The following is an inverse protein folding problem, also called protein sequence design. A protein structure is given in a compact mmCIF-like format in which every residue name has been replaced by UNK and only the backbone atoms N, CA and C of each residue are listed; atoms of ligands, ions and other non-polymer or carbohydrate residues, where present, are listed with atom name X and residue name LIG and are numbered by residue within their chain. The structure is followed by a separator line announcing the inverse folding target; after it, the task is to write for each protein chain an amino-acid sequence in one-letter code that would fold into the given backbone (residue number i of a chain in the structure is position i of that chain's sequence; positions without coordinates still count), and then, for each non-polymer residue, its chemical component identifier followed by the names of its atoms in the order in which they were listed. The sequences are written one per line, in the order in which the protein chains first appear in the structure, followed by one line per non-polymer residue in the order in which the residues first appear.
data_IF_353275191374
#
_entry.id   IF_353275191374
#
_cell.length_a   1.000
_cell.length_b   1.000
_cell.length_c   1.000
_cell.angle_alpha   90.00
_cell.angle_beta   90.00
_cell.angle_gamma   90.00
#
_symmetry.space_group_name_H-M   'P 1'
#
loop_
_entity.id
_entity.type
_entity.pdbx_description
1 polymer ?
#
# COMPACT_ATOMS: atom_id res chain seq x y z
N UNK A 1 17.22 -9.15 -19.87
CA UNK A 1 16.49 -8.80 -19.65
C UNK A 1 14.86 -8.87 -20.07
N UNK A 2 14.72 -9.72 -21.22
CA UNK A 2 13.59 -10.42 -21.72
C UNK A 2 12.81 -11.22 -20.92
N UNK A 3 13.46 -12.29 -20.02
CA UNK A 3 13.21 -13.03 -18.82
C UNK A 3 12.50 -12.12 -17.88
N UNK A 4 13.26 -11.32 -17.40
CA UNK A 4 12.60 -9.89 -16.03
C UNK A 4 11.80 -9.16 -16.53
N UNK A 5 11.30 -8.90 -17.80
CA UNK A 5 9.81 -8.11 -17.60
C UNK A 5 9.07 -9.73 -18.00
N UNK A 6 9.11 -10.46 -19.03
CA UNK A 6 8.28 -11.58 -18.86
C UNK A 6 7.95 -12.11 -17.30
N UNK A 7 8.37 -12.36 -16.23
CA UNK A 7 8.18 -12.51 -15.21
C UNK A 7 7.18 -11.37 -14.28
N UNK A 8 7.86 -10.06 -14.47
CA UNK A 8 6.82 -8.89 -14.35
C UNK A 8 5.50 -8.84 -14.27
N UNK A 9 5.68 -9.25 -15.70
CA UNK A 9 3.97 -9.06 -16.59
C UNK A 9 3.23 -10.21 -15.99
N UNK A 10 3.94 -11.86 -15.53
CA UNK A 10 3.53 -12.63 -14.94
C UNK A 10 2.90 -12.57 -13.87
N UNK A 11 3.61 -11.54 -12.71
CA UNK A 11 3.10 -11.02 -11.70
C UNK A 11 1.89 -9.72 -11.31
N UNK A 12 2.10 -9.33 -12.52
CA UNK A 12 0.84 -8.48 -12.71
C UNK A 12 -0.19 -9.17 -12.59
N UNK A 13 -0.20 -9.76 -14.15
CA UNK A 13 -1.61 -10.24 -14.11
C UNK A 13 -2.40 -11.46 -13.56
N UNK A 14 -1.09 -12.15 -13.23
CA UNK A 14 -1.63 -12.83 -11.32
C UNK A 14 -2.19 -12.23 -10.13
N UNK A 15 -1.92 -10.99 -9.99
CA UNK A 15 -2.38 -9.50 -9.17
C UNK A 15 -3.48 -9.44 -9.27
N UNK A 16 -3.90 -9.44 -10.55
CA UNK A 16 -5.19 -8.85 -11.07
C UNK A 16 -6.51 -9.61 -11.34
N UNK A 17 -5.57 -11.37 -11.82
CA UNK A 17 -6.77 -11.83 -11.64
C UNK A 17 -7.34 -12.66 -10.56
N UNK A 18 -6.33 -12.63 -9.46
CA UNK A 18 -6.52 -12.68 -8.02
C UNK A 18 -7.13 -12.05 -7.28
N UNK A 19 -6.79 -10.52 -7.74
CA UNK A 19 -8.58 -9.70 -7.23
C UNK A 19 -9.64 -9.70 -7.75
N UNK A 20 -9.73 -9.43 -8.98
CA UNK A 20 -10.97 -10.59 -9.85
C UNK A 20 -11.95 -11.52 -9.55
N UNK A 21 -10.90 -12.59 -9.35
CA UNK A 21 -11.67 -13.84 -8.53
C UNK A 21 -12.31 -13.77 -7.10
N UNK A 22 -11.98 -12.96 -6.44
CA UNK A 22 -12.28 -11.97 -4.94
C UNK A 22 -12.65 -10.77 -4.77
N UNK A 23 -13.30 -10.14 -6.00
CA UNK A 23 -13.43 -8.49 -6.21
C UNK A 23 -14.22 -7.75 -4.95
N UNK A 24 -15.07 -8.63 -4.64
CA UNK A 24 -16.52 -8.20 -3.59
C UNK A 24 -14.92 -7.92 -2.17
N UNK A 25 -14.35 -9.25 -2.00
CA UNK A 25 -13.91 -9.33 -0.70
C UNK A 25 -12.59 -7.98 -0.92
N UNK A 26 -11.69 -8.49 -1.93
CA UNK A 26 -10.66 -7.09 -2.30
C UNK A 26 -11.26 -5.51 -2.26
N UNK A 27 -12.49 -5.38 -2.55
CA UNK A 27 -12.39 -4.18 -2.23
C UNK A 27 -12.84 -4.11 -1.01
N UNK A 28 -13.28 -4.59 -0.40
CA UNK A 28 -13.59 -4.62 1.21
C UNK A 28 -12.78 -4.48 1.84
N UNK A 29 -10.98 -5.28 1.91
CA UNK A 29 -9.84 -5.19 1.84
C UNK A 29 -9.39 -3.69 1.85
N UNK A 30 -9.48 -3.38 0.59
CA UNK A 30 -9.07 -1.98 0.42
C UNK A 30 -9.74 -0.74 0.76
N UNK A 31 -11.06 -1.14 1.38
CA UNK A 31 -11.82 0.36 2.00
C UNK A 31 -11.30 -0.04 3.32
N UNK A 32 -11.14 -1.04 3.74
CA UNK A 32 -10.59 -1.21 5.12
C UNK A 32 -9.37 -0.19 5.49
N UNK A 33 -8.96 -0.69 4.37
CA UNK A 33 -7.06 -0.06 3.92
C UNK A 33 -7.20 1.92 4.37
N UNK A 34 -7.91 1.99 2.98
CA UNK A 34 -8.82 3.41 3.20
C UNK A 34 -8.98 4.03 4.63
N UNK A 35 -10.05 3.38 4.77
CA UNK A 35 -10.79 3.73 6.27
C UNK A 35 -10.03 4.07 7.34
N UNK A 36 -9.13 3.57 7.50
CA UNK A 36 -7.74 3.18 8.74
C UNK A 36 -6.82 4.13 8.27
N UNK A 37 -6.27 4.55 6.97
CA UNK A 37 -5.46 5.41 6.29
C UNK A 37 -5.17 6.72 6.30
N UNK A 38 -6.40 6.88 5.91
CA UNK A 38 -6.85 8.19 4.99
C UNK A 38 -8.08 8.80 5.78
N UNK A 39 -9.00 7.86 5.96
CA UNK A 39 -10.62 8.47 6.29
C UNK A 39 -10.77 9.18 7.68
N UNK A 40 -10.46 7.94 9.02
CA UNK A 40 -10.26 8.49 10.33
C UNK A 40 -9.24 9.14 10.73
N UNK A 41 -8.33 9.45 9.88
CA UNK A 41 -6.82 10.18 10.27
C UNK A 41 -7.62 11.13 10.10
N UNK A 42 -8.38 11.65 8.86
CA UNK A 42 -8.61 12.85 8.37
C UNK A 42 -9.88 13.60 9.19
N UNK A 43 -10.73 13.28 9.82
CA UNK A 43 -11.61 13.56 10.95
C UNK A 43 -10.88 13.94 12.23
N UNK A 44 -11.39 15.23 12.13
CA UNK A 44 -10.77 15.84 13.71
C UNK A 44 -11.05 15.17 15.09
N UNK A 45 -9.78 14.98 15.76
CA UNK A 45 -10.51 14.56 17.07
C UNK A 45 -9.97 12.70 16.69
N UNK A 46 -9.77 12.18 15.23
CA UNK A 46 -9.75 10.65 15.33
C UNK A 46 -8.17 10.74 14.98
N UNK A 47 -6.99 11.29 14.63
CA UNK A 47 -5.61 11.16 13.98
C UNK A 47 -4.79 10.40 14.63
N UNK A 48 -5.14 9.82 15.80
CA UNK A 48 -4.56 8.70 16.51
C UNK A 48 -5.12 7.39 16.07
N UNK A 49 -5.51 7.07 15.05
CA UNK A 49 -6.31 6.25 14.82
C UNK A 49 -5.26 6.06 13.73
N UNK A 50 -4.36 6.86 12.78
CA UNK A 50 -3.64 6.84 11.88
C UNK A 50 -2.09 6.26 12.39
N UNK A 51 -1.90 6.93 13.49
CA UNK A 51 -1.12 6.23 14.19
C UNK A 51 -1.14 4.67 14.96
N UNK A 52 -1.92 4.83 15.50
CA UNK A 52 -2.80 3.21 15.74
C UNK A 52 -2.57 2.10 14.64
N UNK A 53 -2.92 2.75 13.37
CA UNK A 53 -2.94 1.81 12.54
C UNK A 53 -1.89 1.13 12.06
N UNK A 54 -0.77 2.30 12.12
CA UNK A 54 0.83 1.69 11.54
C UNK A 54 1.10 0.85 12.11
N UNK A 55 0.92 0.83 13.74
CA UNK A 55 1.64 -0.17 14.61
C UNK A 55 0.64 -1.73 14.02
N UNK A 56 -1.14 -1.27 13.79
CA UNK A 56 -1.61 -2.62 12.89
C UNK A 56 -1.31 -3.16 11.98
N UNK A 57 -0.70 -2.66 11.46
CA UNK A 57 -0.56 -2.59 9.63
C UNK A 57 0.04 -3.91 9.49
N UNK A 58 1.06 -5.04 10.49
CA UNK A 58 2.03 -6.21 10.03
C UNK A 58 0.48 -7.35 10.35
N UNK A 59 -0.11 -7.12 11.10
CA UNK A 59 -1.56 -8.20 11.12
C UNK A 59 -2.47 -7.87 9.94
N UNK A 60 -2.80 -7.00 9.63
CA UNK A 60 -3.64 -6.79 8.75
C UNK A 60 -3.45 -7.13 6.56
N UNK A 61 -1.48 -7.17 6.70
CA UNK A 61 -1.02 -7.17 5.70
C UNK A 61 -1.62 -8.98 5.90
N UNK A 62 -0.89 -9.35 6.91
CA UNK A 62 -0.79 -11.24 6.79
C UNK A 62 -2.23 -11.53 7.19
N UNK A 63 -3.38 -10.74 7.15
CA UNK A 63 -4.56 -11.55 7.32
C UNK A 63 -4.87 -11.66 5.74
N UNK A 64 -4.77 -10.09 4.67
CA UNK A 64 -5.13 -10.14 3.43
C UNK A 64 -4.48 -11.09 2.79
N UNK A 65 -2.76 -11.70 3.23
CA UNK A 65 -2.43 -12.24 2.21
C UNK A 65 -2.76 -13.71 2.83
N UNK A 66 -2.80 -14.07 3.72
CA UNK A 66 -3.65 -15.55 4.64
C UNK A 66 -4.57 -15.06 3.09
N UNK A 67 -5.59 -14.36 3.25
CA UNK A 67 -6.84 -14.54 2.07
C UNK A 67 -6.67 -15.13 0.54
N UNK A 68 -5.84 -14.17 0.22
CA UNK A 68 -5.27 -14.19 -0.78
C UNK A 68 -4.45 -16.03 -0.88
N UNK A 69 -4.07 -16.09 -0.52
CA UNK A 69 -3.16 -17.19 -0.10
C UNK A 69 -4.31 -18.85 -0.59
N UNK A 70 -5.51 -18.79 0.63
CA UNK A 70 -6.53 -19.85 0.59
C UNK A 70 -6.93 -19.46 -0.97
N UNK A 71 -7.20 -18.41 -1.40
CA UNK A 71 -8.42 -18.38 -2.26
C UNK A 71 -7.20 -19.38 -3.72
N UNK A 72 -5.97 -19.05 -3.70
CA UNK A 72 -4.90 -18.93 -4.87
C UNK A 72 -4.92 -20.34 -4.81
N UNK A 73 -5.22 -21.53 -3.40
CA UNK A 73 -4.91 -22.62 -3.63
C UNK A 73 -6.42 -23.59 -2.82
N UNK A 74 -7.40 -22.88 -3.83
CA UNK A 74 -8.59 -23.36 -3.77
C UNK A 74 -9.06 -23.65 -2.02
N UNK A 75 -8.29 -23.56 -0.80
CA UNK A 75 -9.29 -23.55 0.40
C UNK A 75 -10.45 -22.70 0.79
N UNK A 76 -10.97 -22.90 1.55
CA UNK A 76 -11.75 -21.90 2.38
C UNK A 76 -10.90 -21.27 3.47
N UNK A 77 -11.17 -20.20 3.52
CA UNK A 77 -10.67 -18.80 4.42
C UNK A 77 -11.42 -19.69 5.93
N UNK A 78 -9.99 -19.32 6.77
CA UNK A 78 -10.67 -19.85 8.07
C UNK A 78 -10.03 -18.66 9.20
N UNK A 79 -10.69 -17.74 9.76
CA UNK A 79 -10.11 -16.83 10.50
C UNK A 79 -9.73 -17.56 11.49
N UNK A 80 -9.79 -18.38 12.44
CA UNK A 80 -9.37 -19.32 13.40
C UNK A 80 -8.10 -20.11 12.68
N UNK A 81 -7.92 -20.63 11.77
CA UNK A 81 -6.62 -20.95 11.47
C UNK A 81 -4.99 -19.76 10.91
N UNK A 82 -5.98 -18.57 10.66
CA UNK A 82 -4.83 -17.23 10.46
C UNK A 82 -4.47 -16.97 11.97
N UNK A 83 -5.67 -17.01 12.90
CA UNK A 83 -5.15 -16.50 14.41
C UNK A 83 -4.69 -17.34 15.20
N UNK A 84 -4.67 -19.13 14.69
CA UNK A 84 -4.21 -20.10 15.01
C UNK A 84 -2.03 -19.67 14.94
N UNK A 85 -2.05 -19.68 13.25
CA UNK A 85 -0.63 -19.37 12.92
C UNK A 85 -0.13 -18.18 13.47
N UNK A 86 -1.44 -17.10 14.05
CA UNK A 86 -0.22 -15.74 14.16
C UNK A 86 -0.09 -15.91 15.87
N UNK A 87 -0.69 -16.25 16.79
CA UNK A 87 -0.60 -16.51 17.91
C UNK A 87 0.60 -16.55 18.57
N UNK A 88 1.54 -17.51 18.47
CA UNK A 88 2.90 -18.04 19.03
C UNK A 88 3.64 -17.05 18.50
N UNK A 89 3.63 -16.04 17.56
CA UNK A 89 4.81 -15.20 16.51
C UNK A 89 4.11 -13.52 17.04
N UNK A 90 3.00 -13.36 18.07
CA UNK A 90 2.33 -11.87 18.21
C UNK A 90 3.94 -10.89 18.44
N UNK A 91 4.95 -11.41 19.31
CA UNK A 91 5.43 -10.67 19.98
C UNK A 91 6.49 -10.14 18.81
N UNK A 92 7.21 -11.26 17.70
CA UNK A 92 7.49 -10.80 16.37
C UNK A 92 6.92 -9.80 15.49
N UNK A 93 5.78 -10.24 15.38
CA UNK A 93 4.68 -8.75 14.69
C UNK A 93 4.89 -7.53 15.03
N UNK A 94 4.14 -7.61 16.09
CA UNK A 94 4.40 -6.53 17.39
C UNK A 94 5.64 -5.68 17.38
N UNK A 95 6.77 -6.36 17.00
CA UNK A 95 8.13 -5.36 16.40
C UNK A 95 8.33 -4.61 15.41
N UNK A 96 7.60 -5.52 14.67
CA UNK A 96 7.50 -4.86 12.92
C UNK A 96 6.52 -3.70 13.57
N UNK A 97 5.26 -3.57 13.61
CA UNK A 97 4.64 -2.67 14.03
C UNK A 97 5.39 -1.09 14.76
N UNK A 98 5.80 -1.90 15.81
CA UNK A 98 6.51 -1.09 16.66
C UNK A 98 7.70 -0.54 15.58
N UNK A 99 8.65 -1.11 15.13
CA UNK A 99 9.61 -0.46 14.06
C UNK A 99 8.99 0.79 12.66
N UNK A 100 7.81 0.50 12.50
CA UNK A 100 7.23 0.57 11.29
C UNK A 100 6.30 2.48 12.65
N UNK A 101 6.28 2.55 13.30
CA UNK A 101 5.57 3.64 14.40
C UNK A 101 6.69 4.41 14.73
N UNK A 102 7.91 3.97 15.08
CA UNK A 102 9.36 4.75 15.33
C UNK A 102 9.52 5.42 13.93
N UNK A 103 9.55 4.31 12.84
CA UNK A 103 10.45 4.94 12.08
C UNK A 103 9.24 6.26 10.94
N UNK A 104 7.46 5.95 11.30
CA UNK A 104 6.60 7.47 10.81
C UNK A 104 7.18 8.33 11.74
N UNK A 105 7.47 8.30 12.89
CA UNK A 105 7.64 9.48 13.72
C UNK A 105 9.20 10.27 13.57
N UNK A 106 9.91 9.56 13.07
CA UNK A 106 11.60 9.48 12.14
C UNK A 106 10.77 10.53 11.30
N UNK A 107 10.51 9.52 10.35
CA UNK A 107 9.93 10.42 8.89
C UNK A 107 8.77 11.82 8.98
N UNK A 108 8.01 12.15 10.18
CA UNK A 108 7.51 13.02 10.43
C UNK A 108 8.30 14.56 11.02
N UNK A 109 9.46 13.96 11.83
CA UNK A 109 10.30 14.90 12.42
C UNK A 109 11.22 15.72 11.22
N UNK A 110 11.55 14.72 10.14
CA UNK A 110 12.61 14.93 9.01
C UNK A 110 11.83 15.57 8.30
N UNK A 111 10.54 15.62 7.55
CA UNK A 111 9.80 15.93 6.76
C UNK A 111 8.91 17.12 7.16
N UNK A 112 8.61 17.45 9.00
CA UNK A 112 7.79 18.48 8.94
C UNK A 112 8.41 19.88 8.96
N UNK A 113 9.44 20.43 9.13
CA UNK A 113 9.91 21.30 8.81
C UNK A 113 9.60 21.50 7.71
N UNK A 114 9.93 20.84 6.44
CA UNK A 114 10.11 21.32 5.16
C UNK A 114 8.38 21.34 5.16
N UNK A 115 7.58 20.51 4.99
CA UNK A 115 6.12 20.64 4.71
C UNK A 115 5.55 22.22 5.53
N UNK A 116 5.87 22.34 6.73
CA UNK A 116 5.65 23.24 7.20
C UNK A 116 5.71 24.80 6.65
N UNK A 117 7.66 24.65 6.01
CA UNK A 117 7.45 26.11 5.22
C UNK A 117 6.40 25.86 3.94
N UNK A 118 6.56 25.18 3.40
CA UNK A 118 5.01 25.01 1.93
C UNK A 118 4.06 25.41 2.51
N UNK A 119 3.02 24.87 3.57
CA UNK A 119 2.66 25.58 3.74
C UNK A 119 2.26 26.96 4.34
N UNK A 120 3.20 27.74 4.82
CA UNK A 120 3.21 29.12 5.07
C UNK A 120 3.64 29.51 4.19
N UNK A 121 4.66 29.06 3.13
CA UNK A 121 4.78 29.81 1.92
C UNK A 121 3.44 30.24 0.85
N UNK A 122 2.13 28.76 0.74
CA UNK A 122 1.13 29.13 0.35
C UNK A 122 0.44 29.89 0.79
N UNK A 123 0.35 30.01 2.06
CA UNK A 123 -0.71 31.09 2.99
C UNK A 123 -0.47 32.19 3.11
N UNK A 124 0.59 32.52 2.99
CA UNK A 124 1.16 34.25 2.61
C UNK A 124 1.20 34.63 1.38
N UNK A 125 1.17 34.13 0.20
CA UNK A 125 1.17 34.14 -0.94
C UNK A 125 -0.17 33.33 -2.06
N UNK A 126 -0.58 33.78 -1.96
CA UNK A 126 -2.23 33.24 -2.57
C UNK A 126 -2.07 33.14 -4.60
N UNK A 127 -1.21 33.55 -4.72
CA UNK A 127 -0.78 33.42 -5.87
C UNK A 127 0.44 32.74 -6.39
N UNK A 128 0.74 32.19 -5.28
CA UNK A 128 2.07 31.10 -5.40
C UNK A 128 2.10 30.24 -6.18
N UNK A 129 2.99 30.12 -7.53
CA UNK A 129 2.56 28.89 -8.32
C UNK A 129 4.45 27.69 -7.39
N UNK A 130 3.67 27.37 -7.10
CA UNK A 130 4.55 25.75 -6.50
C UNK A 130 5.35 25.27 -8.04
N UNK A 131 6.82 25.36 -7.84
CA UNK A 131 7.71 24.93 -8.64
C UNK A 131 8.28 23.61 -8.22
N UNK A 132 9.11 22.52 -9.42
CA UNK A 132 9.50 21.59 -9.48
C UNK A 132 10.74 21.63 -7.93
N UNK A 133 11.41 23.07 -8.35
CA UNK A 133 12.47 22.79 -7.40
C UNK A 133 12.22 23.00 -5.54
N UNK A 134 10.85 23.79 -5.16
CA UNK A 134 9.97 23.49 -3.92
C UNK A 134 9.97 22.17 -3.83
N UNK A 135 9.64 21.14 -4.26
CA UNK A 135 9.28 19.47 -3.79
C UNK A 135 11.06 18.95 -3.96
N UNK A 136 12.13 19.25 -4.56
CA UNK A 136 12.60 18.21 -5.27
C UNK A 136 13.58 18.03 -3.70
N UNK A 137 13.71 19.13 -2.88
CA UNK A 137 14.08 18.66 -1.71
C UNK A 137 13.29 17.45 -0.67
N UNK A 138 12.22 17.26 -0.60
CA UNK A 138 11.43 17.01 0.22
C UNK A 138 10.85 15.55 -0.73
N UNK A 139 10.98 15.64 -1.97
CA UNK A 139 10.91 14.25 -2.56
C UNK A 139 12.28 13.12 -2.51
N UNK A 140 13.02 14.30 -2.22
CA UNK A 140 14.22 13.43 -2.30
C UNK A 140 14.95 12.87 -0.93
N UNK A 141 14.20 13.82 0.29
CA UNK A 141 14.15 13.21 1.51
C UNK A 141 13.45 11.57 1.68
N UNK A 142 12.57 11.63 1.10
CA UNK A 142 11.59 10.64 1.13
C UNK A 142 11.81 9.71 0.31
N UNK A 143 12.55 9.69 -1.03
CA UNK A 143 12.79 8.91 -1.51
C UNK A 143 13.89 7.95 -0.44
N UNK A 144 14.96 8.45 -0.11
CA UNK A 144 16.33 8.28 0.43
C UNK A 144 15.87 7.60 1.46
N UNK A 145 14.70 7.53 2.19
CA UNK A 145 13.94 7.51 3.57
C UNK A 145 13.19 5.84 3.31
N UNK A 146 11.91 6.28 2.67
CA UNK A 146 10.78 5.58 2.23
C UNK A 146 11.36 4.37 1.55
N UNK A 147 12.23 4.33 0.70
CA UNK A 147 12.65 2.97 -0.28
C UNK A 147 13.43 2.16 0.64
N UNK A 148 14.80 2.47 1.48
CA UNK A 148 14.94 1.54 2.04
C UNK A 148 13.89 0.50 3.38
N UNK A 149 13.02 1.54 4.03
CA UNK A 149 11.88 1.15 4.82
C UNK A 149 11.32 0.31 3.85
N UNK A 150 10.40 0.36 3.02
CA UNK A 150 9.62 -0.49 2.76
C UNK A 150 10.26 -1.39 2.04
N UNK A 151 11.72 -1.46 1.68
CA UNK A 151 12.23 -2.67 1.36
C UNK A 151 12.61 -3.65 2.53
N UNK A 152 12.42 -2.87 3.90
CA UNK A 152 12.56 -3.62 5.36
C UNK A 152 11.83 -4.32 5.83
N UNK A 153 10.59 -3.85 5.01
CA UNK A 153 8.94 -4.16 5.85
C UNK A 153 7.81 -5.00 4.56
N UNK A 154 8.57 -4.98 3.43
CA UNK A 154 7.44 -5.11 2.55
C UNK A 154 7.13 -7.07 2.45
N UNK A 155 8.25 -7.48 3.25
CA UNK A 155 7.69 -9.19 3.08
C UNK A 155 8.09 -9.63 4.65
N UNK A 156 8.50 -9.07 6.02
CA UNK A 156 8.74 -9.14 7.14
C UNK A 156 7.82 -9.70 7.80
N UNK A 157 6.57 -9.21 7.71
CA UNK A 157 5.45 -9.66 8.77
C UNK A 157 5.51 -11.11 7.96
N UNK A 158 5.45 -11.41 6.35
CA UNK A 158 5.41 -12.67 5.77
C UNK A 158 6.30 -14.25 5.81
N UNK A 159 7.32 -13.08 6.55
CA UNK A 159 8.55 -13.82 7.04
C UNK A 159 8.20 -14.63 8.22
N UNK A 160 7.74 -13.83 9.10
CA UNK A 160 7.24 -13.88 10.17
C UNK A 160 6.40 -15.24 10.38
N UNK A 161 5.38 -14.67 9.57
CA UNK A 161 4.09 -15.75 9.55
C UNK A 161 4.41 -17.16 8.94
N UNK A 162 4.85 -17.15 7.94
CA UNK A 162 4.48 -18.46 7.02
C UNK A 162 5.92 -19.05 7.07
N UNK A 163 7.02 -18.37 7.16
CA UNK A 163 8.42 -18.77 7.72
C UNK A 163 9.07 -18.72 8.64
N UNK A 164 8.25 -18.81 9.80
CA UNK A 164 8.58 -18.71 11.79
C UNK A 164 10.00 -17.89 11.50
N UNK A 165 10.44 -16.69 10.80
CA UNK A 165 11.63 -15.92 11.24
C UNK A 165 11.19 -14.73 12.45
N UNK A 166 11.75 -14.77 13.16
CA UNK A 166 12.41 -13.89 14.39
C UNK A 166 12.47 -12.56 13.62
N UNK A 167 11.86 -11.12 14.36
CA UNK A 167 11.99 -9.94 13.60
C UNK A 167 13.14 -9.87 13.13
N UNK A 168 14.30 -9.66 13.52
CA UNK A 168 15.86 -9.08 12.81
C UNK A 168 15.87 -10.09 11.54
N UNK A 169 15.52 -11.15 11.97
CA UNK A 169 15.73 -12.04 10.75
C UNK A 169 14.85 -11.52 9.45
N UNK A 170 13.30 -11.67 9.51
CA UNK A 170 12.92 -11.14 8.72
C UNK A 170 13.07 -9.93 8.20
N UNK A 171 13.29 -8.53 9.22
CA UNK A 171 13.50 -7.46 8.42
C UNK A 171 14.85 -7.08 7.41
N UNK A 172 16.21 -7.94 8.10
CA UNK A 172 17.04 -8.75 7.10
C UNK A 172 17.08 -8.91 5.48
N UNK A 173 16.12 -10.48 5.98
CA UNK A 173 15.76 -11.06 4.63
C UNK A 173 15.00 -10.76 3.94
N UNK A 174 13.66 -9.63 4.46
CA UNK A 174 12.78 -8.57 3.69
C UNK A 174 14.08 -8.07 2.80
N UNK A 175 14.76 -6.64 3.30
CA UNK A 175 15.60 -6.53 2.51
C UNK A 175 16.62 -6.59 1.26
N UNK A 176 17.10 -7.58 1.90
CA UNK A 176 18.16 -8.20 0.99
C UNK A 176 17.07 -8.59 -0.25
N UNK A 177 15.86 -9.39 -0.01
CA UNK A 177 14.99 -10.36 -1.04
C UNK A 177 14.58 -8.59 -2.22
N UNK A 178 13.73 -8.19 -0.97
CA UNK A 178 13.56 -6.41 -1.86
C UNK A 178 14.77 -5.97 -3.12
N UNK A 179 15.97 -5.78 -2.38
CA UNK A 179 16.75 -5.37 -3.03
C UNK A 179 17.28 -6.03 -4.30
N UNK A 180 17.59 -7.72 -4.33
CA UNK A 180 17.19 -8.59 -5.44
C UNK A 180 16.46 -8.77 -6.29
N UNK A 181 14.93 -8.46 -6.35
CA UNK A 181 14.31 -8.09 -7.31
C UNK A 181 13.49 -6.56 -7.24
N UNK A 182 14.68 -5.91 -7.15
CA UNK A 182 14.12 -4.23 -6.78
C UNK A 182 13.34 -3.84 -7.92
N UNK A 183 14.17 -4.12 -9.08
CA UNK A 183 13.48 -3.58 -10.45
C UNK A 183 12.07 -4.39 -10.97
N UNK A 184 12.17 -5.89 -10.88
CA UNK A 184 10.84 -6.60 -10.61
C UNK A 184 9.50 -6.11 -10.11
N UNK A 185 10.06 -5.56 -8.51
CA UNK A 185 8.96 -5.27 -7.75
C UNK A 185 8.54 -3.69 -8.37
N UNK A 186 9.13 -2.67 -8.73
CA UNK A 186 8.97 -1.42 -8.89
C UNK A 186 8.14 -1.51 -10.44
N UNK A 187 8.63 -2.25 -11.46
CA UNK A 187 7.93 -2.59 -12.39
C UNK A 187 6.52 -2.66 -12.36
N UNK A 188 6.67 -3.85 -11.18
CA UNK A 188 5.04 -4.48 -11.45
C UNK A 188 3.78 -3.64 -10.63
N UNK A 189 4.53 -2.65 -9.68
CA UNK A 189 3.84 -1.59 -8.75
C UNK A 189 3.40 -0.49 -9.68
N UNK A 190 4.68 0.18 -10.89
CA UNK A 190 4.13 1.08 -11.65
C UNK A 190 3.37 0.72 -12.69
N UNK A 191 3.33 -0.88 -13.07
CA UNK A 191 2.52 -1.23 -14.13
C UNK A 191 1.14 -1.35 -13.62
N UNK A 192 0.72 -1.82 -12.17
CA UNK A 192 -0.69 -1.53 -11.38
C UNK A 192 -0.75 -0.25 -11.32
N UNK A 193 -0.16 1.02 -10.97
CA UNK A 193 -0.58 2.01 -11.08
C UNK A 193 -0.90 2.96 -12.50
N UNK A 194 -0.34 2.43 -13.30
CA UNK A 194 -0.47 2.93 -14.38
C UNK A 194 -1.94 2.47 -15.16
N UNK A 195 -1.88 1.12 -14.89
CA UNK A 195 -3.58 0.69 -15.37
C UNK A 195 -4.82 1.73 -14.25
N UNK A 196 -4.29 1.34 -13.00
CA UNK A 196 -5.39 2.59 -12.41
C UNK A 196 -5.59 3.95 -12.79
N UNK A 197 -4.01 4.42 -12.73
CA UNK A 197 -4.50 5.86 -13.45
C UNK A 197 -5.27 5.83 -15.34
N UNK A 198 -5.38 4.78 -15.67
CA UNK A 198 -5.79 4.75 -17.23
C UNK A 198 -7.62 4.40 -16.51
N UNK A 199 -8.15 3.60 -15.40
CA UNK A 199 -9.28 3.66 -14.99
C UNK A 199 -9.69 4.95 -14.65
N UNK A 200 -9.03 5.73 -14.18
CA UNK A 200 -9.44 6.80 -12.70
C UNK A 200 -9.69 7.74 -14.28
N UNK A 201 -8.95 8.01 -15.26
CA UNK A 201 -9.49 8.70 -16.28
C UNK A 201 -10.10 8.40 -17.79
N UNK A 202 -10.76 7.05 -17.80
CA UNK A 202 -11.71 6.67 -18.23
C UNK A 202 -13.11 6.69 -17.54
N UNK A 203 -12.97 6.09 -16.53
CA UNK A 203 -14.24 6.85 -15.62
C UNK A 203 -14.68 8.47 -15.68
N UNK A 204 -13.27 8.78 -15.39
CA UNK A 204 -13.77 10.36 -15.68
C UNK A 204 -14.22 11.42 -16.94
N UNK A 205 -13.73 10.53 -17.74
CA UNK A 205 -13.64 10.81 -18.99
C UNK A 205 -15.50 10.62 -19.63
N UNK A 206 -15.93 9.23 -18.99
CA UNK A 206 -17.17 8.84 -19.46
C UNK A 206 -18.19 9.92 -18.70
N UNK A 207 -18.22 10.16 -17.32
CA UNK A 207 -19.20 10.75 -16.28
C UNK A 207 -19.20 12.13 -16.57
N UNK A 208 -17.84 12.96 -17.27
CA UNK A 208 -18.23 13.82 -17.60
C UNK A 208 -18.57 14.39 -19.41
N UNK A 209 -18.34 12.84 -19.69
CA UNK A 209 -19.53 13.18 -20.95
C UNK A 209 -21.26 13.32 -21.11
N UNK A 210 -21.39 12.87 -19.68
CA UNK A 210 -22.77 12.42 -19.11
C UNK A 210 -23.52 13.50 -18.75
N UNK A 211 -22.73 14.80 -18.25
CA UNK A 211 -23.40 15.75 -17.48
C UNK A 211 -22.98 16.76 -17.29
N UNK A 212 -21.36 17.51 -17.78
CA UNK A 212 -20.99 18.68 -17.64
C UNK A 212 -19.78 18.34 -16.00
N UNK A 213 -19.08 19.40 -15.73
CA UNK A 213 -17.90 19.58 -14.83
C UNK A 213 -18.90 20.00 -13.54
N UNK A 214 -20.28 20.86 -13.72
CA UNK A 214 -20.78 21.73 -12.95
C UNK A 214 -21.56 20.75 -12.04
N UNK A 215 -22.37 19.51 -12.66
CA UNK A 215 -22.96 18.91 -11.63
C UNK A 215 -22.64 17.94 -10.77
N UNK A 216 -22.98 18.46 -9.53
CA UNK A 216 -22.90 17.93 -7.64
C UNK A 216 -23.19 16.24 -7.68
N UNK A 217 -24.34 15.63 -8.85
CA UNK A 217 -24.37 14.15 -9.14
C UNK A 217 -23.32 13.80 -9.19
N UNK A 218 -22.72 14.39 -10.50
CA UNK A 218 -21.56 13.65 -11.35
C UNK A 218 -20.30 13.59 -10.26
N UNK A 219 -19.96 15.10 -9.42
CA UNK A 219 -18.91 15.08 -8.72
C UNK A 219 -19.03 14.53 -7.48
N UNK A 220 -20.52 13.52 -7.26
CA UNK A 220 -20.17 12.96 -5.90
C UNK A 220 -19.82 10.96 -7.11
N UNK A 221 -20.44 11.13 -7.86
CA UNK A 221 -20.44 9.68 -8.48
C UNK A 221 -18.92 9.72 -9.30
N UNK A 222 -18.23 10.87 -9.28
CA UNK A 222 -16.69 10.74 -9.75
C UNK A 222 -16.13 10.35 -8.29
N UNK A 223 -16.53 10.97 -7.58
CA UNK A 223 -15.84 10.89 -6.01
C UNK A 223 -15.37 9.56 -5.79
N UNK A 224 -16.94 8.59 -5.67
CA UNK A 224 -17.53 7.30 -4.86
C UNK A 224 -16.63 6.33 -6.11
N UNK A 225 -16.53 6.45 -7.51
CA UNK A 225 -15.75 5.73 -8.41
C UNK A 225 -14.79 5.58 -8.08
N UNK A 226 -13.61 7.13 -7.81
CA UNK A 226 -12.20 7.08 -7.28
C UNK A 226 -11.82 6.20 -6.53
N UNK A 227 -12.71 6.30 -5.11
CA UNK A 227 -12.93 5.72 -3.69
C UNK A 227 -12.89 4.07 -4.32
N UNK A 228 -13.65 3.36 -4.57
CA UNK A 228 -13.51 1.98 -5.21
C UNK A 228 -12.38 1.69 -6.18
N UNK A 229 -11.88 2.54 -7.03
CA UNK A 229 -11.12 2.19 -7.88
C UNK A 229 -9.48 1.97 -6.72
N UNK A 230 -9.44 3.26 -6.19
CA UNK A 230 -8.77 3.12 -5.07
C UNK A 230 -8.62 1.79 -4.29
N UNK A 231 -9.39 1.62 -3.44
CA UNK A 231 -9.78 0.39 -2.70
C UNK A 231 -9.17 -0.78 -3.69
N UNK A 232 -9.42 -0.65 -5.02
CA UNK A 232 -8.92 -2.24 -5.78
C UNK A 232 -7.41 -1.73 -6.21
N UNK A 233 -6.52 -0.77 -6.22
CA UNK A 233 -5.33 -0.41 -6.38
C UNK A 233 -4.61 -0.99 -5.21
N UNK A 234 -5.29 -0.67 -3.88
CA UNK A 234 -4.32 -1.10 -2.77
C UNK A 234 -4.80 -2.50 -2.42
N UNK A 235 -6.07 -3.23 -3.01
CA UNK A 235 -6.00 -4.54 -3.40
C UNK A 235 -4.76 -5.64 -4.13
N UNK A 236 -5.14 -4.88 -5.08
CA UNK A 236 -4.36 -5.38 -6.08
C UNK A 236 -2.69 -5.22 -5.78
N UNK A 237 -1.96 -4.32 -5.07
CA UNK A 237 -0.88 -4.52 -4.07
C UNK A 237 -0.43 -5.58 -2.94
N UNK A 238 -1.36 -5.71 -2.50
CA UNK A 238 -1.78 -7.15 -1.79
C UNK A 238 -1.64 -8.26 -2.30
N UNK A 239 -2.32 -8.28 -3.20
CA UNK A 239 -2.17 -9.27 -4.07
C UNK A 239 -0.54 -9.54 -4.84
N UNK A 240 -0.32 -8.47 -5.54
CA UNK A 240 1.53 -8.21 -5.76
C UNK A 240 2.32 -8.93 -4.71
N UNK A 241 1.77 -8.44 -3.20
CA UNK A 241 2.67 -8.70 -2.36
C UNK A 241 3.06 -9.77 -2.26
N UNK A 242 1.27 -11.27 -2.22
CA UNK A 242 1.29 -11.87 -2.04
C UNK A 242 2.12 -13.30 -3.13
N UNK A 243 1.81 -12.83 -4.35
CA UNK A 243 2.48 -13.57 -5.62
C UNK A 243 3.26 -13.72 -5.80
N UNK A 244 4.36 -12.06 -5.28
CA UNK A 244 5.92 -12.14 -5.22
C UNK A 244 6.95 -12.95 -4.00
N UNK A 245 5.72 -12.86 -3.10
CA UNK A 245 6.12 -13.55 -1.98
C UNK A 245 6.57 -15.35 -1.99
N UNK A 246 5.44 -15.42 -2.76
CA UNK A 246 5.13 -17.05 -3.08
C UNK A 246 6.73 -17.17 -4.37
N UNK A 247 6.63 -16.91 -5.07
CA UNK A 247 7.69 -16.48 -6.30
C UNK A 247 9.12 -16.23 -5.22
N UNK A 248 9.57 -15.93 -4.66
CA UNK A 248 10.67 -15.11 -4.10
C UNK A 248 11.13 -16.32 -2.88
N UNK A 249 9.97 -17.02 -2.20
CA UNK A 249 10.48 -17.74 -1.02
C UNK A 249 9.89 -19.23 -0.99
N UNK A 250 10.21 -19.81 -2.23
CA UNK A 250 9.76 -21.15 -2.27
C UNK A 250 10.43 -21.80 -1.32
#
# INVERSE_FOLDING_TARGET
MINLFLQTRSWVLQSISLVRQSLKISIFFGMLYLAMYMILPAIPGMQFVGLFSIFLWPFLTIFIIFYYKAMAEQKLFSFEQCAEMIKPKISSILLVGLFSFFYAILLSSLLGSDIASLVEISQKNQEYQYTISDFSGILSKLIVLAIPFMMMTWFSPLLIAFKNYGFIKSIKSSFAASLMYLFQIALALIGIMFLFLILVFAVSMTLSLFGGAKSTLISFLLSFSTIILMAIFIASTFALQSITFKAIFK
#
